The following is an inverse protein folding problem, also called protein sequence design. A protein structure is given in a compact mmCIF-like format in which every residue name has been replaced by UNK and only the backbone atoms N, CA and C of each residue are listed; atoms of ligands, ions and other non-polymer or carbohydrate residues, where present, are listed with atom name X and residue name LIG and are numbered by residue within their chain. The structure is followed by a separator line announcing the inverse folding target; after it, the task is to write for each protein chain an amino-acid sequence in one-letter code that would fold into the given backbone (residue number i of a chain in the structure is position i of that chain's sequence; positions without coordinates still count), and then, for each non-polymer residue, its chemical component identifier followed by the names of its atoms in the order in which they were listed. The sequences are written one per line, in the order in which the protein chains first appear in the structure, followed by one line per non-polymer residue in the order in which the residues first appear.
data_IF_314608663868
#
_entry.id   IF_314608663868
#
_cell.length_a   1.000
_cell.length_b   1.000
_cell.length_c   1.000
_cell.angle_alpha   90.00
_cell.angle_beta   90.00
_cell.angle_gamma   90.00
#
_symmetry.space_group_name_H-M   'P 1'
#
loop_
_entity.id
_entity.type
_entity.pdbx_description
1 polymer ?
#
# COMPACT_ATOMS: atom_id res chain seq x y z
N UNK A 1 24.52 -27.48 10.08
CA UNK A 1 23.59 -26.71 10.00
C UNK A 1 24.06 -26.46 8.60
N UNK A 2 22.49 -26.38 7.96
CA UNK A 2 23.13 -25.61 6.14
C UNK A 2 22.02 -24.51 5.55
N UNK A 3 22.05 -23.75 5.27
CA UNK A 3 21.34 -23.04 4.26
C UNK A 3 20.67 -23.77 3.32
N UNK A 4 18.90 -24.03 2.99
CA UNK A 4 18.76 -24.75 2.30
C UNK A 4 18.46 -23.87 1.07
N UNK A 5 17.74 -22.86 1.33
CA UNK A 5 17.16 -21.40 0.36
C UNK A 5 17.88 -20.27 0.87
N UNK A 6 17.68 -19.45 -0.44
CA UNK A 6 17.64 -17.82 0.17
C UNK A 6 17.74 -17.49 -1.43
N UNK A 7 16.84 -16.44 -0.75
CA UNK A 7 16.29 -15.29 -1.94
C UNK A 7 16.48 -14.30 -1.98
N UNK A 8 17.99 -13.29 -2.78
CA UNK A 8 18.19 -11.76 -2.54
C UNK A 8 16.80 -11.13 -2.80
N UNK A 9 16.35 -11.43 -3.61
CA UNK A 9 15.21 -10.32 -3.86
C UNK A 9 14.21 -10.33 -3.32
N UNK A 10 14.01 -11.20 -2.38
CA UNK A 10 13.11 -11.22 -0.96
C UNK A 10 13.29 -11.43 0.26
N UNK A 11 14.81 -11.41 0.27
CA UNK A 11 15.52 -11.49 1.43
C UNK A 11 15.34 -12.61 2.67
N UNK A 12 14.77 -13.38 1.94
CA UNK A 12 14.13 -14.48 2.41
C UNK A 12 15.43 -16.06 2.61
N UNK A 13 14.97 -16.81 3.75
CA UNK A 13 16.21 -17.73 3.79
C UNK A 13 15.58 -18.85 4.58
N UNK A 14 15.85 -19.82 4.23
CA UNK A 14 15.34 -21.65 4.97
C UNK A 14 16.69 -21.96 5.78
N UNK A 15 16.70 -22.20 6.36
CA UNK A 15 17.84 -22.65 7.39
C UNK A 15 17.76 -24.01 7.64
N UNK A 16 18.17 -25.22 7.58
CA UNK A 16 18.62 -26.39 8.40
C UNK A 16 18.98 -26.57 9.39
N UNK A 17 18.62 -26.47 10.49
CA UNK A 17 19.47 -26.85 12.09
C UNK A 17 19.50 -27.85 12.63
N UNK A 18 19.69 -28.75 13.29
CA UNK A 18 19.59 -30.17 14.58
C UNK A 18 18.51 -29.56 15.51
N UNK A 19 17.40 -30.42 16.01
CA UNK A 19 16.52 -29.86 16.71
C UNK A 19 16.93 -29.53 18.01
N UNK A 20 18.37 -30.14 18.71
CA UNK A 20 18.58 -29.56 19.64
C UNK A 20 19.14 -28.09 20.25
N UNK A 21 19.31 -27.35 18.97
CA UNK A 21 20.21 -25.80 19.17
C UNK A 21 19.58 -25.42 18.61
N UNK A 22 18.42 -25.03 18.11
CA UNK A 22 17.45 -24.12 16.66
C UNK A 22 17.32 -22.90 17.87
N UNK A 23 17.41 -22.83 19.10
CA UNK A 23 17.15 -21.83 19.85
C UNK A 23 18.78 -20.83 19.63
N UNK A 24 19.86 -21.74 19.61
CA UNK A 24 21.02 -21.03 20.07
C UNK A 24 21.18 -20.23 18.28
N UNK A 25 20.43 -21.03 17.28
CA UNK A 25 20.95 -20.65 15.92
C UNK A 25 19.70 -19.20 15.73
N UNK A 26 18.54 -19.65 16.63
CA UNK A 26 17.51 -17.97 16.82
C UNK A 26 18.42 -16.92 17.46
N UNK A 27 18.95 -16.96 18.35
CA UNK A 27 19.75 -15.51 19.09
C UNK A 27 20.70 -15.40 18.87
N UNK A 28 22.04 -16.29 17.94
CA UNK A 28 22.60 -15.73 16.76
C UNK A 28 22.04 -14.89 15.60
N UNK A 29 21.10 -15.28 15.20
CA UNK A 29 20.45 -14.67 13.85
C UNK A 29 19.99 -13.05 14.59
N UNK A 30 18.95 -13.09 15.66
CA UNK A 30 18.67 -11.84 15.94
C UNK A 30 19.19 -11.28 16.75
N UNK A 31 20.70 -11.45 17.10
CA UNK A 31 21.79 -10.73 17.54
C UNK A 31 22.65 -9.89 16.17
N UNK A 32 22.75 -10.61 15.15
CA UNK A 32 22.78 -10.61 13.85
C UNK A 32 22.74 -8.87 13.81
N UNK A 33 23.24 -7.68 13.55
CA UNK A 33 22.59 -6.47 13.84
C UNK A 33 23.42 -5.80 13.26
N UNK A 34 24.65 -6.11 11.63
CA UNK A 34 25.24 -5.84 11.00
C UNK A 34 26.15 -7.12 10.01
N UNK A 35 25.92 -6.57 8.51
CA UNK A 35 26.13 -8.01 7.67
C UNK A 35 28.15 -7.26 7.31
N UNK A 36 28.81 -8.41 7.35
CA UNK A 36 29.94 -8.41 7.29
C UNK A 36 30.67 -7.53 5.78
N UNK A 37 31.86 -7.00 5.76
CA UNK A 37 32.19 -6.39 5.03
C UNK A 37 32.23 -7.00 4.03
N UNK A 38 32.09 -6.63 2.33
CA UNK A 38 32.06 -5.08 1.52
C UNK A 38 31.00 -4.26 1.74
N UNK A 39 29.46 -4.84 2.34
CA UNK A 39 28.40 -4.36 2.33
C UNK A 39 28.23 -3.71 3.35
N UNK A 40 28.68 -3.75 4.94
CA UNK A 40 28.60 -3.26 6.11
C UNK A 40 27.62 -2.38 6.36
N UNK A 41 26.16 -3.07 6.10
CA UNK A 41 25.11 -2.49 6.24
C UNK A 41 24.55 -2.71 7.61
N UNK A 42 23.77 -1.98 8.39
CA UNK A 42 23.11 -2.36 9.52
C UNK A 42 21.54 -3.40 8.90
N UNK A 43 21.24 -4.56 9.84
CA UNK A 43 20.44 -5.65 9.34
C UNK A 43 19.57 -6.01 10.88
N UNK A 44 18.72 -6.06 10.28
CA UNK A 44 17.31 -7.38 11.25
C UNK A 44 16.95 -8.34 10.62
N UNK A 45 17.35 -9.43 11.05
CA UNK A 45 17.06 -10.87 11.00
C UNK A 45 15.78 -10.94 11.77
N UNK A 46 14.96 -11.13 10.95
CA UNK A 46 13.53 -11.55 11.65
C UNK A 46 13.27 -13.28 11.45
N UNK A 47 13.24 -14.19 12.73
CA UNK A 47 13.12 -15.44 12.78
C UNK A 47 11.46 -15.49 12.26
N UNK A 48 10.67 -15.74 11.54
CA UNK A 48 9.37 -15.72 11.15
C UNK A 48 8.20 -16.89 11.61
N UNK A 49 9.18 -18.47 11.78
CA UNK A 49 8.03 -19.14 11.66
C UNK A 49 9.70 -21.09 11.92
N UNK A 50 9.74 -21.69 12.52
CA UNK A 50 10.47 -22.60 12.82
C UNK A 50 9.90 -24.07 13.04
N UNK A 51 9.83 -24.61 11.89
CA UNK A 51 8.96 -25.83 11.95
C UNK A 51 10.03 -27.35 11.82
N UNK A 52 10.02 -28.69 11.90
CA UNK A 52 10.47 -29.67 12.17
C UNK A 52 10.81 -30.27 10.26
N UNK A 53 9.34 -29.72 9.46
CA UNK A 53 9.62 -29.94 7.86
C UNK A 53 9.81 -28.64 7.25
N UNK A 54 10.52 -28.86 6.19
CA UNK A 54 10.47 -27.90 5.00
C UNK A 54 9.38 -27.45 4.40
N UNK A 55 8.58 -28.84 4.24
CA UNK A 55 7.47 -28.38 3.23
C UNK A 55 6.43 -27.23 4.05
N UNK A 56 6.32 -27.29 5.38
CA UNK A 56 5.61 -26.79 6.31
C UNK A 56 6.20 -24.88 6.59
N UNK A 57 7.42 -24.70 6.21
CA UNK A 57 8.32 -23.60 5.75
C UNK A 57 7.87 -23.18 5.21
N UNK A 58 7.85 -23.82 3.64
CA UNK A 58 7.52 -23.41 2.29
C UNK A 58 6.27 -22.39 2.77
N UNK A 59 5.35 -23.30 2.83
CA UNK A 59 4.18 -23.32 3.32
C UNK A 59 3.28 -22.12 3.94
N UNK A 60 4.01 -21.72 4.89
CA UNK A 60 4.08 -20.39 5.53
C UNK A 60 5.24 -19.11 4.70
N UNK A 61 5.72 -19.70 4.27
CA UNK A 61 6.68 -18.75 3.56
C UNK A 61 5.19 -17.61 2.82
N UNK A 62 4.68 -18.74 1.84
CA UNK A 62 3.72 -18.50 0.63
C UNK A 62 2.82 -17.85 1.43
N UNK A 63 2.13 -18.01 2.68
CA UNK A 63 1.31 -17.10 3.17
C UNK A 63 1.02 -16.03 3.45
N UNK A 64 2.45 -15.94 4.04
CA UNK A 64 3.08 -14.72 4.58
C UNK A 64 3.17 -13.89 3.31
N UNK A 65 3.97 -13.84 1.98
CA UNK A 65 4.21 -13.46 0.74
C UNK A 65 2.95 -12.95 0.40
N UNK A 66 1.99 -13.56 0.16
CA UNK A 66 0.20 -13.69 -0.55
C UNK A 66 -0.41 -12.77 0.92
N UNK A 67 0.08 -12.43 2.04
CA UNK A 67 -0.60 -11.66 2.82
C UNK A 67 0.04 -10.25 2.64
N UNK A 68 1.77 -10.22 1.95
CA UNK A 68 1.90 -8.83 2.23
C UNK A 68 1.50 -8.35 0.66
N UNK A 69 1.40 -9.54 -0.42
CA UNK A 69 0.84 -8.61 -1.45
C UNK A 69 -1.04 -8.18 -1.59
N UNK A 70 -1.22 -8.78 -0.48
CA UNK A 70 -2.71 -8.23 -0.42
C UNK A 70 -2.86 -7.03 0.39
N UNK A 71 -2.13 -6.81 1.17
CA UNK A 71 -2.12 -5.50 1.85
C UNK A 71 -1.40 -4.25 0.85
N UNK A 72 -0.42 -4.88 -0.01
CA UNK A 72 -0.14 -4.18 -0.92
C UNK A 72 -0.84 -3.60 -2.20
N UNK A 73 -1.95 -4.59 -2.21
CA UNK A 73 -2.98 -3.68 -3.22
C UNK A 73 -3.42 -3.20 -2.69
N UNK A 74 -4.01 -3.49 -1.51
CA UNK A 74 -5.20 -2.83 -0.34
C UNK A 74 -5.00 -1.04 -0.67
N UNK A 75 -3.65 -1.08 -0.32
CA UNK A 75 -3.19 -0.08 0.33
C UNK A 75 -3.25 1.06 -1.32
N UNK A 76 -2.78 0.07 -2.35
CA UNK A 76 -2.87 0.73 -3.81
C UNK A 76 -4.67 1.24 -4.40
N UNK A 77 -4.93 -0.01 -4.03
CA UNK A 77 -6.37 0.69 -4.26
C UNK A 77 -7.20 1.97 -4.05
N UNK A 78 -6.99 1.66 -1.96
CA UNK A 78 -7.31 3.07 -1.34
C UNK A 78 -6.84 4.45 -1.58
N UNK A 79 -5.25 4.56 -2.43
CA UNK A 79 -4.84 5.12 -2.77
C UNK A 79 -5.54 5.97 -4.30
N UNK A 80 -6.32 4.86 -4.49
CA UNK A 80 -6.78 5.51 -6.27
C UNK A 80 -8.22 5.57 -5.90
N UNK A 81 -8.69 5.30 -4.64
CA UNK A 81 -9.82 5.84 -4.18
C UNK A 81 -9.66 6.97 -3.85
N UNK A 82 -9.10 7.47 -3.60
CA UNK A 82 -8.36 9.06 -3.17
C UNK A 82 -8.04 9.86 -3.95
N UNK A 83 -7.57 9.48 -4.75
CA UNK A 83 -7.40 10.07 -6.06
C UNK A 83 -8.05 10.37 -6.87
N UNK A 84 -9.40 9.46 -7.01
CA UNK A 84 -10.62 9.34 -7.84
C UNK A 84 -11.80 10.45 -7.42
N UNK A 85 -11.81 10.38 -5.83
CA UNK A 85 -12.38 11.05 -5.63
C UNK A 85 -11.89 12.85 -5.50
N UNK A 86 -10.51 13.00 -5.66
CA UNK A 86 -10.29 14.03 -5.82
C UNK A 86 -10.43 14.64 -6.87
N UNK A 87 -10.51 13.74 -8.06
CA UNK A 87 -10.91 13.81 -9.42
C UNK A 87 -12.45 14.22 -9.68
N UNK A 88 -13.05 13.87 -8.65
CA UNK A 88 -14.56 14.05 -8.60
C UNK A 88 -14.71 15.26 -7.84
N UNK A 89 -14.00 15.76 -7.11
CA UNK A 89 -14.46 17.06 -6.58
C UNK A 89 -14.10 18.21 -7.45
N UNK A 90 -13.18 18.11 -8.04
CA UNK A 90 -12.58 18.82 -9.03
C UNK A 90 -13.34 18.87 -9.92
N UNK A 91 -13.91 18.18 -10.33
CA UNK A 91 -15.01 18.12 -11.56
C UNK A 91 -16.18 19.11 -10.70
N UNK A 92 -17.38 18.63 -9.84
CA UNK A 92 -17.75 19.37 -9.13
C UNK A 92 -17.61 20.70 -9.02
N UNK A 93 -16.40 20.97 -8.72
CA UNK A 93 -16.09 22.23 -8.41
C UNK A 93 -15.84 23.67 -9.77
N UNK A 94 -15.50 22.61 -10.95
CA UNK A 94 -15.60 23.20 -12.76
C UNK A 94 -16.98 22.97 -12.79
N UNK A 95 -18.27 22.81 -12.08
CA UNK A 95 -19.67 22.21 -13.17
C UNK A 95 -20.59 23.43 -12.09
N UNK A 96 -19.93 23.94 -11.38
CA UNK A 96 -20.70 25.88 -10.44
C UNK A 96 -20.40 27.24 -11.27
N UNK A 97 -20.29 27.26 -12.53
CA UNK A 97 -19.65 28.51 -13.60
C UNK A 97 -21.17 28.90 -14.42
N UNK A 98 -21.77 27.32 -14.63
CA UNK A 98 -23.12 27.01 -15.36
C UNK A 98 -24.32 27.84 -14.90
N UNK A 99 -24.27 27.47 -13.60
CA UNK A 99 -25.78 27.90 -12.69
C UNK A 99 -25.81 29.53 -13.00
N UNK A 100 -24.81 30.14 -13.51
CA UNK A 100 -25.23 31.73 -12.70
C UNK A 100 -25.30 32.71 -13.66
N UNK A 101 -25.82 32.05 -15.49
CA UNK A 101 -26.11 32.80 -16.97
C UNK A 101 -27.47 32.64 -16.81
N UNK A 102 -28.44 32.05 -15.92
CA UNK A 102 -29.98 31.81 -16.14
C UNK A 102 -30.64 33.18 -15.22
N UNK A 103 -30.01 34.23 -14.68
CA UNK A 103 -31.17 35.39 -14.29
C UNK A 103 -30.36 36.77 -14.53
N UNK A 104 -30.88 37.27 -15.85
CA UNK A 104 -31.37 38.27 -16.43
C UNK A 104 -31.96 38.38 -17.79
N UNK A 105 -33.39 38.47 -17.50
CA UNK A 105 -33.97 39.28 -19.04
C UNK A 105 -35.47 38.86 -18.05
N UNK A 106 -35.77 39.34 -17.49
CA UNK A 106 -37.46 40.18 -16.89
C UNK A 106 -37.74 41.51 -16.18
N UNK A 107 -38.44 42.37 -17.58
CA UNK A 107 -38.95 43.62 -16.98
C UNK A 107 -37.96 45.25 -17.05
N UNK A 108 -38.50 45.86 -17.56
CA UNK A 108 -39.74 46.03 -17.84
C UNK A 108 -39.17 47.88 -19.13
N UNK A 109 -40.00 48.02 -19.99
CA UNK A 109 -40.43 48.94 -20.77
C UNK A 109 -41.62 49.53 -20.76
N UNK A 110 -41.89 50.56 -20.04
CA UNK A 110 -42.75 51.20 -19.72
C UNK A 110 -44.32 52.03 -20.72
N UNK A 111 -45.58 51.42 -20.19
CA UNK A 111 -46.67 52.10 -21.11
C UNK A 111 -46.45 53.56 -20.78
N UNK A 112 -46.67 54.15 -21.88
CA UNK A 112 -48.00 55.33 -21.93
C UNK A 112 -48.18 55.80 -23.54
N UNK A 113 -48.88 55.82 -23.51
CA UNK A 113 -49.26 56.52 -25.24
C UNK A 113 -50.87 56.87 -25.45
N UNK A 114 -51.28 57.99 -24.77
CA UNK A 114 -52.38 58.82 -24.75
C UNK A 114 -53.39 57.81 -25.98
N UNK A 115 -54.77 58.36 -25.71
CA UNK A 115 -56.17 58.51 -26.18
C UNK A 115 -56.97 59.02 -25.78
N UNK A 116 -57.55 60.04 -26.42
CA UNK A 116 -58.68 61.42 -26.24
C UNK A 116 -59.54 61.08 -27.09
N UNK A 117 -60.78 61.45 -26.85
CA UNK A 117 -61.99 61.61 -27.39
C UNK A 117 -63.44 60.41 -27.35
#
# INVERSE_FOLDING_TARGET
MAITYWSPATSTAIIRCPREHYEMVWAALTLTTKLPRPVDTPIVIKVVRVSGTIRKAEEEVIRRAKGIIRRAKEMEAGKKDLIMDGVVQAVERRAEPDAVLAQVDEGEESESGSGSE
#
